data_IF_480446196564
#
_entry.id   IF_480446196564
#
_cell.length_a   1.000
_cell.length_b   1.000
_cell.length_c   1.000
_cell.angle_alpha   90.00
_cell.angle_beta   90.00
_cell.angle_gamma   90.00
#
_symmetry.space_group_name_H-M   'P 1'
#
loop_
_entity.id
_entity.type
_entity.pdbx_description
1 polymer ?
#
# COMPACT_ATOMS: atom_id res chain seq x y z
N UNK A 1 7.32 9.64 -10.33
CA UNK A 1 7.74 10.22 -9.32
C UNK A 1 7.25 8.86 -8.03
N UNK A 2 7.92 7.63 -7.05
CA UNK A 2 7.66 6.52 -6.71
C UNK A 2 7.06 7.42 -5.62
N UNK A 3 7.83 7.97 -5.12
CA UNK A 3 6.31 8.21 -3.72
C UNK A 3 5.20 8.61 -4.34
N UNK A 4 5.10 9.26 -4.89
CA UNK A 4 3.54 9.16 -5.69
C UNK A 4 2.70 8.07 -5.95
N UNK A 5 3.43 7.05 -6.39
CA UNK A 5 2.74 5.61 -6.47
C UNK A 5 2.59 5.38 -5.51
N UNK A 6 3.41 5.29 -4.49
CA UNK A 6 3.48 4.85 -3.15
C UNK A 6 2.27 4.94 -2.32
N UNK A 7 1.85 6.81 -2.72
CA UNK A 7 0.51 7.23 -2.33
C UNK A 7 -0.79 6.59 -2.78
N UNK A 8 -1.01 6.21 -3.96
CA UNK A 8 -2.07 6.10 -5.14
C UNK A 8 -1.76 4.74 -4.37
N UNK A 9 -1.18 3.40 -4.30
CA UNK A 9 -1.13 2.36 -3.30
C UNK A 9 -2.06 2.08 -1.96
N UNK A 10 -1.41 3.49 -1.18
CA UNK A 10 -1.64 3.33 -0.03
C UNK A 10 -3.87 3.93 -0.37
N UNK A 11 -4.05 4.34 -0.86
CA UNK A 11 -5.16 5.16 -1.09
C UNK A 11 -6.15 4.39 -2.17
N UNK A 12 -5.19 3.27 -2.65
CA UNK A 12 -6.05 1.88 -3.03
C UNK A 12 -6.67 0.87 -2.07
N UNK A 13 -5.51 1.05 -1.06
CA UNK A 13 -5.74 0.13 0.63
C UNK A 13 -7.04 0.22 1.32
N UNK A 14 -7.00 2.17 1.21
CA UNK A 14 -7.95 2.42 2.08
C UNK A 14 -9.20 1.72 1.09
N UNK A 15 -9.54 2.56 -0.33
CA UNK A 15 -10.75 2.18 -0.82
C UNK A 15 -11.08 0.58 -0.82
N UNK A 16 -10.04 -0.39 -1.27
CA UNK A 16 -10.35 -1.87 -0.68
C UNK A 16 -10.52 -2.17 0.54
N UNK A 17 -9.78 -1.45 1.21
CA UNK A 17 -10.52 -2.45 2.98
C UNK A 17 -12.30 -1.56 3.58
N UNK A 18 -12.68 -0.15 2.62
CA UNK A 18 -13.57 -0.01 2.93
C UNK A 18 -14.63 -0.61 2.52
N UNK A 19 -14.15 -1.17 1.00
CA UNK A 19 -15.60 -2.03 0.73
C UNK A 19 -14.59 -3.60 1.01
N UNK A 20 -14.13 -4.29 1.62
CA UNK A 20 -14.00 -5.54 2.50
C UNK A 20 -14.83 -5.15 3.43
N UNK A 21 -15.30 -3.86 4.21
CA UNK A 21 -16.12 -3.64 5.28
C UNK A 21 -17.25 -4.61 4.99
N UNK A 22 -17.94 -3.98 4.27
CA UNK A 22 -19.13 -4.54 3.63
C UNK A 22 -19.43 -5.10 2.73
N UNK A 23 -18.45 -6.82 2.63
CA UNK A 23 -18.66 -7.57 2.05
C UNK A 23 -18.62 -8.99 3.03
N UNK A 24 -19.22 -9.72 2.31
CA UNK A 24 -19.03 -11.33 3.02
C UNK A 24 -17.93 -11.95 2.57
N UNK A 25 -16.89 -11.82 3.13
CA UNK A 25 -15.60 -12.77 3.04
C UNK A 25 -14.32 -11.64 3.22
N UNK A 26 -12.94 -12.44 3.32
CA UNK A 26 -11.62 -11.17 3.18
C UNK A 26 -11.25 -10.72 1.56
N UNK A 27 -11.29 -11.26 0.61
CA UNK A 27 -11.08 -11.27 -0.85
C UNK A 27 -10.21 -9.70 -0.73
N UNK A 28 -11.27 -8.48 -0.87
CA UNK A 28 -11.03 -7.79 -0.76
C UNK A 28 -9.69 -6.88 0.33
N UNK A 29 -10.16 -7.24 1.92
CA UNK A 29 -9.32 -6.98 2.61
C UNK A 29 -7.92 -7.63 2.52
N UNK A 30 -7.85 -8.56 1.82
CA UNK A 30 -6.34 -9.42 1.08
C UNK A 30 -5.84 -8.33 0.03
N UNK A 31 -6.56 -8.25 -1.11
CA UNK A 31 -6.16 -7.17 -1.65
C UNK A 31 -5.64 -5.81 -1.31
N UNK A 32 -6.22 -5.43 -0.12
CA UNK A 32 -5.64 -3.69 0.39
C UNK A 32 -4.42 -4.11 1.37
N UNK A 33 -4.28 -5.67 1.49
CA UNK A 33 -2.98 -5.82 2.59
C UNK A 33 -2.06 -5.72 1.69
N UNK A 34 -1.99 -6.23 0.50
CA UNK A 34 -0.96 -6.18 -0.35
C UNK A 34 -0.88 -4.75 -1.25
N UNK A 35 -1.71 -3.98 -1.13
CA UNK A 35 -1.28 -2.21 -1.51
C UNK A 35 -1.13 -1.52 -0.97
N UNK A 36 -1.18 -1.82 0.44
CA UNK A 36 -0.60 -1.22 1.55
C UNK A 36 1.04 -2.00 2.08
N UNK A 37 1.07 -2.96 1.31
CA UNK A 37 2.86 -3.21 1.47
C UNK A 37 3.74 -2.90 0.65
N UNK A 38 3.17 -2.88 -0.63
CA UNK A 38 3.58 -2.25 -1.78
C UNK A 38 3.99 -1.03 -1.62
N UNK A 39 2.88 0.10 -1.02
CA UNK A 39 3.27 1.46 -0.43
C UNK A 39 4.44 1.55 0.20
N UNK A 40 4.37 0.41 1.47
CA UNK A 40 4.72 0.46 2.54
C UNK A 40 6.71 0.26 2.09
N UNK A 41 6.65 -0.69 1.07
CA UNK A 41 8.53 -0.82 0.77
C UNK A 41 8.29 0.18 0.17
N UNK A 42 8.32 0.76 -0.40
CA UNK A 42 8.52 1.90 -1.23
C UNK A 42 8.88 3.45 -0.71
N UNK A 43 7.89 3.58 0.49
CA UNK A 43 8.08 4.45 1.62
C UNK A 43 9.21 4.09 2.17
N UNK A 44 9.53 2.57 2.69
CA UNK A 44 11.10 2.23 3.26
C UNK A 44 12.21 2.41 2.32
N UNK A 45 12.00 2.04 1.35
CA UNK A 45 13.59 2.96 0.41
C UNK A 45 13.35 4.00 0.56
N UNK A 46 12.54 4.87 0.05
CA UNK A 46 12.39 6.63 0.30
C UNK A 46 13.22 7.05 1.62
N UNK A 47 12.70 6.07 2.43
CA UNK A 47 13.48 6.21 3.86
C UNK A 47 14.65 5.90 4.62
N UNK A 48 15.26 4.83 3.84
CA UNK A 48 16.67 4.38 4.16
C UNK A 48 17.61 5.45 3.56
N UNK A 49 18.66 5.68 4.48
CA UNK A 49 19.62 6.11 4.15
C UNK A 49 20.50 5.82 3.27
N UNK A 50 20.60 6.72 1.76
CA UNK A 50 21.34 6.36 0.68
C UNK A 50 22.88 5.91 1.43
N UNK A 51 23.50 4.72 1.83
CA UNK A 51 24.11 4.20 2.06
C UNK A 51 24.94 4.33 0.34
N UNK A 52 25.47 5.01 -0.15
CA UNK A 52 26.02 4.88 -1.36
C UNK A 52 27.58 4.13 -0.87
N UNK A 53 28.39 3.61 -1.42
CA UNK A 53 29.83 3.03 -1.49
C UNK A 53 30.62 4.47 -1.30
#
# INVERSE_FOLDING_TARGET
MPLQWAATQNNLGNALATLGERESGTARLQDAVTAYRAALQEYTRARAPFSGP
#
